data_IF_897545946974
#
_entry.id   IF_897545946974
#
_cell.length_a   1.000
_cell.length_b   1.000
_cell.length_c   1.000
_cell.angle_alpha   90.00
_cell.angle_beta   90.00
_cell.angle_gamma   90.00
#
_symmetry.space_group_name_H-M   'P 1'
#
loop_
_entity.id
_entity.type
_entity.pdbx_description
1 polymer ?
#
# COMPACT_ATOMS: atom_id res chain seq x y z
N UNK A 1 -41.08 -3.67 37.64
CA UNK A 1 -40.06 -4.75 37.16
C UNK A 1 -40.02 -5.06 36.03
N UNK A 2 -41.27 -5.63 35.45
CA UNK A 2 -41.80 -6.27 34.18
C UNK A 2 -41.82 -4.97 33.12
N UNK A 3 -41.55 -4.07 32.81
CA UNK A 3 -41.43 -2.70 31.87
C UNK A 3 -40.05 -2.34 31.97
N UNK A 4 -39.04 -2.65 32.84
CA UNK A 4 -37.39 -2.75 32.71
C UNK A 4 -36.86 -3.32 31.93
N UNK A 5 -37.61 -4.95 32.30
CA UNK A 5 -36.47 -5.91 31.28
C UNK A 5 -37.55 -6.11 30.17
N UNK A 6 -38.76 -5.28 29.73
CA UNK A 6 -38.81 -5.28 28.32
C UNK A 6 -38.51 -3.95 27.24
N UNK A 7 -38.06 -3.29 28.63
CA UNK A 7 -36.95 -2.00 27.86
C UNK A 7 -35.11 -2.94 27.52
N UNK A 8 -34.91 -3.51 28.47
CA UNK A 8 -33.48 -4.10 28.07
C UNK A 8 -33.33 -4.88 27.26
N UNK A 9 -34.64 -5.52 27.06
CA UNK A 9 -34.81 -6.78 26.18
C UNK A 9 -34.68 -5.82 24.41
N UNK A 10 -35.69 -4.59 24.32
CA UNK A 10 -35.27 -3.74 23.08
C UNK A 10 -34.02 -3.05 23.15
N UNK A 11 -33.47 -2.43 23.94
CA UNK A 11 -32.23 -2.17 23.75
C UNK A 11 -30.92 -3.47 23.14
N UNK A 12 -31.36 -4.48 23.23
CA UNK A 12 -30.30 -5.66 23.04
C UNK A 12 -30.65 -5.65 21.47
N UNK A 13 -31.83 -5.80 21.34
CA UNK A 13 -32.76 -5.82 20.17
C UNK A 13 -31.79 -4.58 19.24
N UNK A 14 -31.70 -3.68 19.58
CA UNK A 14 -31.60 -2.39 18.78
C UNK A 14 -29.83 -2.44 18.36
N UNK A 15 -29.15 -2.79 19.44
CA UNK A 15 -27.58 -2.81 19.36
C UNK A 15 -27.45 -4.50 18.35
N UNK A 16 -28.54 -5.50 18.64
CA UNK A 16 -27.91 -6.58 17.78
C UNK A 16 -28.21 -6.30 16.31
N UNK A 17 -29.62 -5.30 15.85
CA UNK A 17 -30.06 -5.15 13.95
C UNK A 17 -28.81 -3.73 13.94
N UNK A 18 -28.86 -3.03 15.11
CA UNK A 18 -26.99 -2.31 14.29
C UNK A 18 -25.98 -3.10 14.10
N UNK A 19 -25.31 -3.72 14.65
CA UNK A 19 -24.15 -4.78 14.60
C UNK A 19 -24.85 -5.84 13.23
N UNK A 20 -26.01 -6.01 12.73
CA UNK A 20 -26.30 -7.02 11.75
C UNK A 20 -26.51 -6.13 10.35
N UNK A 21 -26.55 -4.65 10.79
CA UNK A 21 -27.54 -4.25 9.46
C UNK A 21 -26.46 -3.22 9.02
N UNK A 22 -25.22 -3.34 9.99
CA UNK A 22 -24.42 -2.40 9.12
C UNK A 22 -23.33 -3.50 8.53
N UNK A 23 -23.82 -3.15 7.21
CA UNK A 23 -22.76 -3.72 6.36
C UNK A 23 -21.59 -4.46 6.17
N UNK A 24 -20.91 -5.83 6.23
CA UNK A 24 -20.07 -6.52 6.02
C UNK A 24 -19.47 -5.77 5.03
N UNK A 25 -18.30 -4.76 5.21
CA UNK A 25 -17.67 -4.50 3.84
C UNK A 25 -17.79 -2.58 4.40
N UNK A 26 -17.64 -2.04 5.31
CA UNK A 26 -16.87 -0.68 5.41
C UNK A 26 -15.79 -0.40 6.54
N UNK A 27 -14.87 0.10 6.98
CA UNK A 27 -14.09 -0.50 7.73
C UNK A 27 -14.40 0.99 8.57
N UNK A 28 -15.24 0.92 10.16
CA UNK A 28 -15.51 2.17 11.01
C UNK A 28 -14.10 2.25 11.12
N UNK A 29 -12.87 1.34 11.59
CA UNK A 29 -11.59 2.26 11.16
C UNK A 29 -10.88 2.76 10.30
N UNK A 30 -11.42 2.80 9.43
CA UNK A 30 -10.74 3.38 7.80
C UNK A 30 -11.52 4.79 8.02
N UNK A 31 -12.85 4.93 8.47
CA UNK A 31 -13.27 6.06 8.53
C UNK A 31 -12.66 7.11 10.05
N UNK A 32 -12.34 6.35 10.88
CA UNK A 32 -11.54 6.98 11.70
C UNK A 32 -10.66 7.44 11.38
N UNK A 33 -9.61 6.56 10.85
CA UNK A 33 -7.88 7.06 10.42
C UNK A 33 -8.55 8.02 9.33
N UNK A 34 -9.52 7.97 8.43
CA UNK A 34 -9.62 9.47 6.99
C UNK A 34 -10.45 10.43 8.16
N UNK A 35 -10.77 10.35 9.18
CA UNK A 35 -11.70 11.80 9.62
C UNK A 35 -10.14 12.36 10.59
N UNK A 36 -9.06 11.68 10.92
CA UNK A 36 -8.24 11.81 11.51
C UNK A 36 -6.77 12.31 10.67
N UNK A 37 -6.98 11.79 9.37
CA UNK A 37 -5.76 12.11 8.44
C UNK A 37 -6.69 13.87 7.86
N UNK A 38 -7.92 14.10 7.94
CA UNK A 38 -8.65 14.94 7.39
C UNK A 38 -8.29 16.56 8.37
N UNK A 39 -8.13 15.60 9.75
CA UNK A 39 -7.59 16.95 10.79
C UNK A 39 -6.05 17.65 10.47
N UNK A 40 -5.09 16.38 10.54
CA UNK A 40 -3.85 16.60 10.35
C UNK A 40 -3.22 17.29 9.23
N UNK A 41 -4.07 17.20 8.34
CA UNK A 41 -4.33 17.90 6.84
C UNK A 41 -4.79 19.57 6.70
N UNK A 42 -6.01 19.77 7.86
CA UNK A 42 -6.26 20.83 8.32
C UNK A 42 -5.08 21.55 9.65
N UNK A 43 -4.36 20.81 10.16
CA UNK A 43 -3.79 21.38 11.18
C UNK A 43 -1.95 21.96 10.08
N UNK A 44 -2.17 21.22 9.36
CA UNK A 44 -0.57 21.41 8.08
C UNK A 44 -0.77 22.80 7.11
N UNK A 45 -2.18 22.92 6.46
CA UNK A 45 -2.73 23.81 5.76
C UNK A 45 -2.64 25.26 7.56
N UNK A 46 -3.06 25.20 8.48
CA UNK A 46 -3.07 26.29 9.26
C UNK A 46 -1.79 26.96 9.59
N UNK A 47 -0.51 25.97 9.89
CA UNK A 47 0.56 26.40 9.92
C UNK A 47 1.10 26.83 8.91
N UNK A 48 1.04 26.75 7.54
CA UNK A 48 1.74 27.15 6.83
C UNK A 48 1.51 28.70 6.21
N UNK A 49 -0.07 29.05 6.76
CA UNK A 49 -0.61 30.42 6.11
C UNK A 49 0.24 31.83 6.62
N UNK A 50 1.25 31.65 7.07
CA UNK A 50 1.96 32.85 7.95
C UNK A 50 3.06 33.91 7.25
N UNK A 51 3.43 33.21 6.05
CA UNK A 51 4.14 33.91 5.21
C UNK A 51 3.94 33.58 4.21
N UNK A 52 3.16 35.03 3.52
CA UNK A 52 3.88 35.84 2.28
C UNK A 52 2.71 36.08 1.24
N UNK A 53 2.61 37.01 0.74
CA UNK A 53 1.59 37.41 0.08
C UNK A 53 1.17 37.04 -1.48
N UNK A 54 0.01 36.96 -2.27
CA UNK A 54 -0.47 37.31 -3.81
C UNK A 54 -0.57 36.63 -4.53
N UNK A 55 -1.44 36.49 -5.27
CA UNK A 55 -2.30 35.93 -6.28
C UNK A 55 -2.35 34.69 -7.02
N UNK A 56 -3.19 34.09 -7.59
CA UNK A 56 -3.35 32.77 -8.51
C UNK A 56 -4.78 31.71 -7.65
N UNK A 57 -6.15 32.15 -7.51
CA UNK A 57 -6.42 31.21 -6.95
C UNK A 57 -6.80 29.92 -7.87
N UNK A 58 -5.89 29.12 -7.94
CA UNK A 58 -5.99 27.80 -8.37
C UNK A 58 -6.66 26.74 -8.05
N UNK A 59 -8.22 26.43 -8.40
CA UNK A 59 -8.98 25.87 -8.15
C UNK A 59 -8.52 24.28 -8.13
N UNK A 60 -8.49 23.43 -7.47
CA UNK A 60 -8.22 21.72 -7.61
C UNK A 60 -8.66 21.53 -8.79
N UNK A 61 -8.40 20.93 -9.97
CA UNK A 61 -8.48 19.86 -10.91
C UNK A 61 -9.58 18.75 -10.29
N UNK A 62 -10.49 18.54 -10.77
CA UNK A 62 -11.12 17.91 -10.48
C UNK A 62 -10.67 16.53 -10.84
N UNK A 63 -10.79 15.66 -9.36
CA UNK A 63 -10.22 14.54 -9.14
C UNK A 63 -11.17 13.00 -10.40
N UNK A 64 -10.96 12.94 -11.11
CA UNK A 64 -11.24 12.11 -12.08
C UNK A 64 -11.90 10.76 -11.56
N UNK A 65 -13.27 10.84 -11.25
CA UNK A 65 -13.59 9.37 -10.47
C UNK A 65 -14.27 8.54 -12.02
N UNK A 66 -13.09 8.70 -12.46
CA UNK A 66 -13.90 7.50 -13.69
C UNK A 66 -13.76 5.79 -13.11
N UNK A 67 -14.76 5.53 -13.93
CA UNK A 67 -15.54 3.91 -13.74
C UNK A 67 -13.78 2.49 -12.68
N UNK A 68 -14.29 1.81 -12.58
CA UNK A 68 -13.73 0.49 -11.71
C UNK A 68 -13.91 -0.46 -13.21
N UNK A 69 -13.39 -0.17 -14.50
CA UNK A 69 -12.87 -1.36 -15.34
C UNK A 69 -11.71 -0.86 -16.14
N UNK A 70 -10.76 -1.45 -16.41
CA UNK A 70 -9.22 -0.90 -17.63
C UNK A 70 -8.95 0.40 -17.81
N UNK A 71 -7.84 0.62 -16.03
CA UNK A 71 -6.88 1.31 -15.91
C UNK A 71 -5.69 0.76 -17.29
N UNK A 72 -5.62 0.97 -18.23
CA UNK A 72 -3.98 0.11 -18.62
C UNK A 72 -2.90 0.82 -18.10
N UNK A 73 -2.39 0.06 -17.25
CA UNK A 73 -1.21 0.54 -16.94
C UNK A 73 0.05 0.37 -17.45
N UNK A 74 0.59 1.63 -18.08
CA UNK A 74 1.39 2.00 -18.89
C UNK A 74 2.67 1.12 -18.37
N UNK A 75 3.53 -0.10 -18.73
CA UNK A 75 4.43 -0.84 -18.41
C UNK A 75 6.04 -0.03 -17.78
N UNK A 76 5.71 0.32 -16.59
CA UNK A 76 7.06 0.88 -15.96
C UNK A 76 8.21 0.83 -16.71
N UNK A 77 8.74 2.07 -16.83
CA UNK A 77 10.69 1.57 -16.64
C UNK A 77 11.27 1.04 -16.16
N UNK A 78 11.91 0.04 -16.53
CA UNK A 78 12.79 -0.69 -15.40
C UNK A 78 14.09 -0.23 -15.01
N UNK A 79 14.35 -0.23 -14.30
CA UNK A 79 15.56 0.77 -13.27
C UNK A 79 16.97 0.27 -13.04
N UNK A 80 16.32 -1.05 -13.48
CA UNK A 80 17.48 -1.90 -12.84
C UNK A 80 17.18 -2.85 -11.27
N UNK A 81 18.40 -3.66 -11.03
CA UNK A 81 18.40 -4.20 -9.86
C UNK A 81 18.98 -2.88 -8.37
N UNK A 82 18.16 -3.01 -7.57
CA UNK A 82 18.11 -2.25 -6.09
C UNK A 82 19.23 -2.59 -5.46
N UNK A 83 20.64 -1.93 -5.14
CA UNK A 83 21.80 -2.30 -4.48
C UNK A 83 21.56 -2.80 -2.73
N UNK A 84 20.35 -2.82 -1.90
CA UNK A 84 20.11 -3.16 -0.96
C UNK A 84 20.41 -5.04 -0.41
N UNK A 85 21.02 -5.20 -0.06
CA UNK A 85 21.25 -6.57 0.06
C UNK A 85 19.75 -7.47 0.48
N UNK A 86 18.75 -6.95 1.53
CA UNK A 86 17.42 -7.29 1.82
C UNK A 86 16.27 -7.24 0.76
N UNK A 87 16.46 -6.07 0.34
CA UNK A 87 15.71 -5.72 -0.98
C UNK A 87 15.79 -6.79 -2.50
N UNK A 88 17.39 -6.91 -2.60
CA UNK A 88 17.83 -8.05 -3.30
C UNK A 88 17.41 -9.14 -2.81
N UNK A 89 17.40 -10.13 -1.78
CA UNK A 89 16.76 -11.02 -1.00
C UNK A 89 15.32 -11.19 -2.07
N UNK A 90 14.38 -10.41 -0.93
CA UNK A 90 13.53 -10.36 -1.60
C UNK A 90 12.85 -10.61 -2.69
N UNK A 91 13.72 -9.61 -4.14
CA UNK A 91 13.39 -9.86 -4.89
C UNK A 91 13.50 -11.04 -6.18
N UNK A 92 15.33 -11.65 -5.82
CA UNK A 92 15.56 -13.27 -5.57
C UNK A 92 14.77 -13.78 -5.55
N UNK A 93 14.05 -13.95 -4.54
CA UNK A 93 13.07 -15.24 -3.56
C UNK A 93 11.71 -14.95 -4.47
N UNK A 94 11.40 -13.44 -5.36
CA UNK A 94 9.87 -13.37 -5.88
C UNK A 94 9.57 -14.02 -6.98
N UNK A 95 10.84 -13.48 -7.63
CA UNK A 95 11.10 -14.04 -8.96
C UNK A 95 11.97 -15.32 -9.12
N UNK A 96 11.71 -16.65 -8.02
CA UNK A 96 12.18 -17.64 -8.36
C UNK A 96 10.56 -18.25 -7.81
N UNK A 97 10.02 -17.97 -7.24
CA UNK A 97 8.52 -18.02 -6.96
C UNK A 97 7.59 -17.82 -8.38
N UNK A 98 7.81 -16.67 -8.72
CA UNK A 98 6.78 -16.30 -9.97
C UNK A 98 7.22 -16.73 -11.21
N UNK A 99 8.26 -17.28 -11.27
CA UNK A 99 9.42 -17.58 -12.61
C UNK A 99 9.40 -16.21 -13.51
N UNK A 100 9.41 -15.19 -13.04
CA UNK A 100 9.53 -13.92 -13.86
C UNK A 100 10.27 -13.08 -13.34
N UNK A 101 11.51 -11.85 -14.44
CA UNK A 101 11.92 -10.98 -13.75
C UNK A 101 11.21 -9.97 -12.65
N UNK A 102 11.55 -9.09 -11.72
CA UNK A 102 10.52 -8.18 -11.21
C UNK A 102 11.69 -7.16 -10.78
N UNK A 103 12.02 -5.94 -11.87
CA UNK A 103 12.78 -4.85 -11.71
C UNK A 103 12.40 -4.09 -10.84
N UNK A 104 12.95 -3.30 -9.91
CA UNK A 104 12.57 -2.15 -9.56
C UNK A 104 12.43 -0.60 -10.49
N UNK A 105 11.25 -0.52 -10.35
CA UNK A 105 10.56 0.45 -10.96
C UNK A 105 10.17 2.02 -10.38
N UNK A 106 9.87 3.11 -11.46
CA UNK A 106 9.32 3.99 -11.19
C UNK A 106 8.25 4.43 -12.03
N UNK A 107 6.92 3.96 -11.66
CA UNK A 107 5.49 4.04 -12.53
C UNK A 107 5.31 5.27 -12.98
N UNK A 108 4.21 5.92 -13.68
CA UNK A 108 3.86 6.83 -14.21
C UNK A 108 3.18 7.34 -13.11
N UNK A 109 1.59 5.88 -13.12
CA UNK A 109 0.74 5.65 -12.47
C UNK A 109 0.95 6.31 -10.81
N UNK A 110 1.92 6.11 -10.34
CA UNK A 110 2.18 6.13 -8.96
C UNK A 110 3.61 7.54 -8.56
N UNK A 111 2.74 8.60 -9.14
CA UNK A 111 3.40 9.81 -8.86
C UNK A 111 2.93 10.55 -7.63
N UNK A 112 4.00 10.93 -6.92
CA UNK A 112 3.38 11.75 -5.71
C UNK A 112 2.95 13.14 -6.01
N UNK A 113 1.54 13.04 -5.46
CA UNK A 113 0.72 14.51 -5.80
C UNK A 113 1.40 15.73 -5.35
N UNK A 114 2.60 15.92 -4.16
CA UNK A 114 2.79 17.23 -4.10
C UNK A 114 4.38 17.28 -5.09
N UNK A 115 5.04 16.57 -5.07
CA UNK A 115 6.76 16.77 -5.74
C UNK A 115 6.39 16.30 -6.96
N UNK A 116 5.24 16.00 -7.79
CA UNK A 116 5.14 15.18 -8.99
C UNK A 116 6.00 14.29 -9.95
N UNK A 117 6.67 13.85 -8.44
CA UNK A 117 7.96 12.73 -8.78
C UNK A 117 7.54 11.42 -9.19
N UNK A 118 7.70 10.39 -9.94
CA UNK A 118 7.49 9.18 -9.61
C UNK A 118 7.97 8.87 -8.23
N UNK A 119 7.21 7.78 -7.44
CA UNK A 119 7.65 7.18 -6.39
C UNK A 119 8.63 5.21 -7.16
N UNK A 120 8.95 4.91 -5.91
CA UNK A 120 9.63 4.06 -6.48
C UNK A 120 8.82 2.14 -5.92
N UNK A 121 9.22 1.11 -6.57
CA UNK A 121 9.07 -0.08 -6.41
C UNK A 121 10.11 -0.91 -6.26
N UNK A 122 10.45 -1.42 -5.19
CA UNK A 122 11.86 -1.91 -5.19
C UNK A 122 11.70 -3.65 -6.11
N UNK A 123 10.58 -4.05 -6.20
CA UNK A 123 10.64 -5.34 -6.84
C UNK A 123 9.18 -5.27 -7.55
N UNK A 124 8.60 -5.06 -8.92
CA UNK A 124 7.76 -5.22 -9.56
C UNK A 124 7.45 -6.42 -10.62
N UNK A 125 6.16 -7.55 -10.46
CA UNK A 125 5.92 -8.71 -11.27
C UNK A 125 5.50 -8.10 -12.95
N UNK A 126 4.86 -7.07 -12.97
CA UNK A 126 4.05 -6.61 -13.64
C UNK A 126 2.65 -7.38 -14.07
N UNK A 127 2.18 -7.18 -15.23
CA UNK A 127 1.14 -8.40 -15.78
C UNK A 127 1.15 -9.65 -15.96
N UNK A 128 2.81 -10.10 -16.28
CA UNK A 128 3.40 -10.99 -16.51
C UNK A 128 3.05 -12.41 -15.82
N UNK A 129 1.43 -12.98 -15.96
CA UNK A 129 0.92 -14.03 -15.56
C UNK A 129 -0.46 -14.77 -14.74
N UNK A 130 -0.52 -15.69 -14.26
CA UNK A 130 -1.57 -16.30 -13.59
C UNK A 130 -1.78 -15.47 -12.54
N UNK A 131 -0.71 -15.29 -11.59
CA UNK A 131 -0.55 -14.61 -10.81
C UNK A 131 -1.05 -13.26 -10.47
N UNK A 132 -1.42 -12.43 -11.69
CA UNK A 132 -1.83 -11.28 -11.49
C UNK A 132 -0.45 -10.01 -10.97
N UNK A 133 -0.83 -8.48 -11.10
CA UNK A 133 0.76 -7.76 -10.39
C UNK A 133 0.89 -7.55 -8.92
N UNK A 134 2.20 -8.33 -8.68
CA UNK A 134 2.62 -8.31 -7.65
C UNK A 134 3.71 -6.89 -7.43
N UNK A 135 4.01 -6.18 -6.20
CA UNK A 135 5.29 -6.14 -5.51
C UNK A 135 5.66 -6.12 -4.08
N UNK A 136 6.82 -5.84 -3.61
CA UNK A 136 7.23 -6.12 -3.08
C UNK A 136 7.90 -4.57 -2.34
N UNK A 137 7.98 -4.59 -1.48
CA UNK A 137 8.45 -3.42 -0.67
C UNK A 137 9.34 -3.77 0.41
N UNK A 138 10.84 -3.52 0.94
CA UNK A 138 11.59 -3.41 2.22
C UNK A 138 11.51 -2.80 2.75
N UNK A 139 10.75 -2.66 4.26
CA UNK A 139 10.70 -1.21 4.83
C UNK A 139 11.75 -1.47 6.26
N UNK A 140 12.88 -0.80 5.45
CA UNK A 140 13.98 -0.59 6.53
C UNK A 140 13.84 0.12 7.76
N UNK A 141 14.53 -0.02 8.52
CA UNK A 141 13.81 0.62 9.79
C UNK A 141 13.69 2.05 9.44
N UNK A 142 14.36 2.79 8.45
CA UNK A 142 14.13 4.77 8.76
C UNK A 142 12.90 4.47 8.21
N UNK A 143 11.41 3.48 7.76
CA UNK A 143 10.14 4.00 7.45
C UNK A 143 9.75 4.06 8.85
N UNK A 144 10.09 3.77 10.31
CA UNK A 144 9.19 3.68 11.70
C UNK A 144 10.03 4.72 12.44
N UNK A 145 11.09 4.96 12.17
CA UNK A 145 11.90 6.00 13.00
C UNK A 145 11.98 7.49 12.33
N UNK A 146 12.68 8.00 12.98
CA UNK A 146 13.21 9.17 12.72
C UNK A 146 15.02 9.44 12.60
N UNK A 147 15.27 8.87 11.73
CA UNK A 147 16.68 8.85 11.44
C UNK A 147 17.66 10.10 11.89
N UNK A 148 18.88 10.04 12.75
CA UNK A 148 19.32 11.05 12.99
C UNK A 148 19.92 12.04 12.18
N UNK A 149 19.25 13.38 12.05
CA UNK A 149 19.33 14.27 11.00
C UNK A 149 18.14 14.52 10.25
N UNK A 150 16.93 13.75 10.23
CA UNK A 150 15.96 13.83 9.83
C UNK A 150 14.87 15.20 11.03
N UNK A 151 14.38 15.64 10.11
CA UNK A 151 13.52 16.36 10.91
C UNK A 151 11.93 15.66 11.48
N UNK A 152 11.37 16.31 11.89
CA UNK A 152 9.81 15.39 12.16
C UNK A 152 9.07 16.06 10.70
N UNK A 153 9.18 16.88 10.36
CA UNK A 153 8.54 16.76 8.56
C UNK A 153 9.05 15.85 7.80
N UNK A 154 9.67 15.59 7.63
CA UNK A 154 10.80 14.22 6.90
C UNK A 154 10.08 13.33 7.46
N UNK A 155 9.94 12.46 8.39
CA UNK A 155 9.13 11.46 9.02
C UNK A 155 7.74 11.23 8.43
N UNK A 156 7.15 12.39 8.60
CA UNK A 156 5.75 12.98 8.14
C UNK A 156 5.53 12.64 6.92
N UNK A 157 6.45 13.11 5.66
CA UNK A 157 6.23 13.20 4.34
C UNK A 157 7.04 11.78 3.78
N UNK A 158 7.40 10.68 4.39
CA UNK A 158 7.84 9.83 4.54
C UNK A 158 6.50 8.81 4.86
N UNK A 159 5.73 8.56 5.75
CA UNK A 159 4.55 8.02 6.34
C UNK A 159 3.89 8.93 5.08
N UNK A 160 3.55 9.95 4.87
CA UNK A 160 2.38 9.79 3.80
C UNK A 160 2.59 9.73 2.14
N UNK A 161 4.19 9.35 1.66
CA UNK A 161 4.62 8.72 1.19
C UNK A 161 4.23 6.83 1.02
N UNK A 162 4.67 6.59 1.66
CA UNK A 162 4.39 5.06 2.17
C UNK A 162 2.87 4.64 1.92
N UNK A 163 1.98 5.33 2.87
CA UNK A 163 0.83 5.33 2.93
C UNK A 163 -0.02 5.60 1.42
N UNK A 164 0.59 6.40 0.75
CA UNK A 164 0.04 6.74 -0.89
C UNK A 164 0.39 6.00 -1.86
N UNK A 165 1.89 5.03 -1.49
CA UNK A 165 1.95 4.04 -2.12
C UNK A 165 1.20 2.48 -1.90
N UNK A 166 0.60 2.25 -0.87
CA UNK A 166 -0.06 1.61 -0.61
C UNK A 166 -2.19 1.66 -0.68
N UNK A 167 -1.95 2.63 -0.68
CA UNK A 167 -3.65 3.12 -1.32
C UNK A 167 -3.46 3.01 -2.84
N UNK A 168 -2.45 3.34 -3.55
CA UNK A 168 -2.72 3.50 -5.30
C UNK A 168 -2.65 1.88 -5.70
N UNK A 169 -1.33 1.38 -4.62
CA UNK A 169 -1.17 -0.17 -5.29
C UNK A 169 -3.18 -0.92 -5.25
N UNK A 170 -3.01 -0.91 -3.47
CA UNK A 170 -4.77 -1.49 -3.70
C UNK A 170 -5.76 -0.89 -4.73
N UNK A 171 -5.87 0.62 -5.19
CA UNK A 171 -7.17 1.01 -6.20
C UNK A 171 -6.18 0.25 -7.40
N UNK A 172 -5.04 0.05 -8.01
CA UNK A 172 -4.86 -0.74 -9.68
C UNK A 172 -4.67 -1.97 -9.14
N UNK A 173 -5.64 -2.83 -8.33
CA UNK A 173 -5.30 -4.50 -8.10
C UNK A 173 -3.56 -4.79 -7.84
N UNK A 174 -3.24 -4.14 -7.20
CA UNK A 174 -1.55 -4.17 -6.95
C UNK A 174 -1.69 -5.35 -5.86
N UNK A 175 -1.11 -6.64 -5.66
CA UNK A 175 -0.76 -7.00 -4.08
C UNK A 175 0.76 -6.71 -4.07
N UNK A 176 0.56 -5.53 -2.96
CA UNK A 176 1.78 -4.77 -2.12
C UNK A 176 2.51 -5.45 -1.56
N UNK A 177 3.40 -6.02 -1.27
CA UNK A 177 3.92 -7.20 -0.06
C UNK A 177 4.89 -6.26 0.71
N UNK A 178 4.60 -5.68 1.78
CA UNK A 178 5.75 -5.18 2.62
C UNK A 178 6.61 -6.05 3.36
N UNK A 179 7.75 -6.24 3.80
CA UNK A 179 8.81 -7.14 4.07
C UNK A 179 9.04 -6.07 5.05
N UNK A 180 9.11 -6.39 6.51
CA UNK A 180 9.67 -5.85 7.69
C UNK A 180 10.94 -5.77 8.11
N UNK A 181 11.99 -5.10 8.27
CA UNK A 181 13.55 -5.23 8.73
C UNK A 181 13.36 -6.05 9.78
N UNK A 182 12.52 -6.12 10.91
CA UNK A 182 12.76 -7.03 11.66
C UNK A 182 12.60 -8.35 11.93
N UNK A 183 12.16 -8.86 10.59
CA UNK A 183 11.87 -10.11 9.72
C UNK A 183 13.63 -11.24 9.58
N UNK A 184 13.33 -12.21 10.65
CA UNK A 184 15.12 -12.73 10.07
C UNK A 184 14.93 -12.89 8.61
N UNK A 185 16.11 -12.48 7.38
CA UNK A 185 16.13 -12.99 6.33
C UNK A 185 15.89 -14.51 6.15
N UNK A 186 16.06 -15.34 6.68
CA UNK A 186 16.05 -16.93 6.93
C UNK A 186 14.64 -17.36 6.21
N UNK A 187 13.73 -16.12 6.79
CA UNK A 187 12.10 -16.48 7.13
C UNK A 187 11.34 -15.54 5.90
N UNK A 188 12.26 -15.04 5.13
CA UNK A 188 11.58 -13.95 4.22
C UNK A 188 11.02 -14.60 2.55
N UNK A 189 11.39 -16.02 2.78
CA UNK A 189 11.10 -16.95 1.66
C UNK A 189 9.39 -17.20 1.94
N UNK A 190 9.72 -17.86 3.40
CA UNK A 190 8.08 -18.39 3.62
C UNK A 190 7.00 -17.17 4.16
N UNK A 191 7.38 -16.29 4.74
CA UNK A 191 6.91 -14.82 4.61
C UNK A 191 5.81 -14.69 3.53
N UNK A 192 6.74 -14.27 2.00
CA UNK A 192 6.53 -13.86 1.24
C UNK A 192 5.36 -14.95 0.17
N UNK A 193 6.13 -16.39 0.43
CA UNK A 193 4.99 -17.46 0.02
C UNK A 193 3.81 -17.24 0.84
N UNK A 194 3.61 -17.16 1.78
CA UNK A 194 2.12 -16.78 2.43
C UNK A 194 1.43 -15.70 2.52
N UNK A 195 2.11 -14.24 2.19
CA UNK A 195 1.36 -13.11 1.75
C UNK A 195 1.06 -13.64 0.47
N UNK A 196 1.89 -14.24 -0.61
CA UNK A 196 1.09 -14.73 -1.56
C UNK A 196 -0.04 -15.43 -1.93
N UNK A 197 0.14 -16.57 -0.76
CA UNK A 197 -1.31 -17.80 -0.42
C UNK A 197 -2.36 -17.06 -0.19
N UNK A 198 -2.06 -16.37 0.41
CA UNK A 198 -3.90 -15.21 1.30
C UNK A 198 -4.37 -14.14 0.14
N UNK A 199 -3.20 -13.69 -0.86
CA UNK A 199 -3.79 -13.29 -1.79
C UNK A 199 -4.15 -14.30 -2.80
N UNK A 200 -4.24 -15.53 -2.69
CA UNK A 200 -4.55 -16.35 -3.79
C UNK A 200 -3.80 -16.01 -5.12
N UNK A 201 -2.47 -15.69 -4.69
CA UNK A 201 -1.13 -15.55 -5.78
C UNK A 201 -0.01 -16.31 -6.03
N UNK A 202 0.01 -17.34 -5.25
CA UNK A 202 1.41 -18.15 -5.22
C UNK A 202 0.44 -18.97 -6.32
N UNK A 203 1.45 -19.13 -7.00
CA UNK A 203 1.58 -20.29 -8.26
C UNK A 203 1.48 -21.84 -7.68
N UNK A 204 0.67 -22.35 -8.37
CA UNK A 204 0.86 -23.83 -8.05
C UNK A 204 1.93 -24.76 -8.51
N UNK A 205 2.74 -25.93 -7.93
CA UNK A 205 3.67 -26.37 -8.28
C UNK A 205 4.01 -26.84 -9.34
N UNK A 206 3.15 -27.10 -10.23
CA UNK A 206 2.93 -27.42 -11.68
C UNK A 206 3.00 -26.39 -12.84
N UNK A 207 3.25 -25.12 -12.01
CA UNK A 207 3.09 -23.91 -13.08
C UNK A 207 4.59 -23.26 -12.72
N UNK A 208 5.15 -23.81 -12.11
CA UNK A 208 6.63 -23.31 -11.74
C UNK A 208 7.75 -23.78 -12.72
N UNK A 209 8.37 -22.80 -13.70
CA UNK A 209 9.23 -23.28 -14.73
C UNK A 209 10.07 -24.37 -14.23
N UNK A 210 10.47 -25.48 -14.45
CA UNK A 210 11.53 -26.29 -14.19
C UNK A 210 12.55 -25.41 -14.63
N UNK A 211 13.56 -25.50 -13.75
CA UNK A 211 14.86 -24.25 -14.04
C UNK A 211 16.19 -25.46 -14.48
N UNK A 212 15.23 -25.67 -15.92
CA UNK A 212 16.21 -26.39 -16.84
C UNK A 212 17.46 -25.49 -16.80
N UNK A 213 18.35 -25.52 -16.52
CA UNK A 213 19.88 -24.71 -16.37
C UNK A 213 20.16 -23.72 -16.76
N UNK A 214 20.54 -23.22 -17.00
CA UNK A 214 21.00 -21.49 -16.90
C UNK A 214 22.38 -22.27 -16.88
N UNK A 215 22.93 -21.99 -18.55
CA UNK A 215 24.55 -22.25 -18.75
C UNK A 215 25.49 -21.76 -17.62
#
# INVERSE_FOLDING_TARGET
MMLFVIGIVFLILAICIIIYTTPKGENFVERIIDTGNRYVDKMAISTENNDIDTTGEQRDPPVVIGDKTNIVLEEPKDLGYGTGKNETRCRVILEKILGVKCPTVRPNWLKNPITKRNLELDCFSGCSGKSGRIAIEYDGAQHRKQMRGQTKQDLISQIRRDKFKDQTCKKLGITLIRVPDWLNPAQFEEYIKGKLKYAGKLPKEHDSPSLKALP
#
